data_IF_312379826060
#
_entry.id   IF_312379826060
#
_cell.length_a   1.000
_cell.length_b   1.000
_cell.length_c   1.000
_cell.angle_alpha   90.00
_cell.angle_beta   90.00
_cell.angle_gamma   90.00
#
_symmetry.space_group_name_H-M   'P 1'
#
loop_
_entity.id
_entity.type
_entity.pdbx_description
1 polymer ?
#
# COMPACT_ATOMS: atom_id res chain seq x y z
N UNK A 1 11.98 18.85 -16.04
CA UNK A 1 10.56 18.60 -15.84
C UNK A 1 9.93 17.37 -16.50
N UNK A 2 9.84 16.29 -16.53
CA UNK A 2 9.02 15.85 -17.43
C UNK A 2 7.66 16.07 -17.88
N UNK A 3 6.85 16.35 -18.86
CA UNK A 3 5.28 16.04 -19.02
C UNK A 3 4.73 14.85 -18.27
N UNK A 4 3.98 15.65 -17.46
CA UNK A 4 3.40 14.72 -16.63
C UNK A 4 2.19 14.01 -17.83
N UNK A 5 1.84 12.78 -17.43
CA UNK A 5 0.91 12.00 -18.14
C UNK A 5 -0.74 12.55 -18.05
N UNK A 6 -1.12 11.87 -18.80
CA UNK A 6 -2.69 12.35 -18.59
C UNK A 6 -3.67 11.60 -17.27
N UNK A 7 -3.06 10.45 -17.20
CA UNK A 7 -3.24 10.00 -15.70
C UNK A 7 -3.33 10.59 -14.80
N UNK A 8 -1.77 11.04 -14.12
CA UNK A 8 -1.19 11.89 -13.63
C UNK A 8 -1.91 13.25 -13.13
N UNK A 9 -2.10 13.66 -14.28
CA UNK A 9 -3.21 14.70 -14.04
C UNK A 9 -4.97 14.91 -13.75
N UNK A 10 -5.26 14.06 -13.59
CA UNK A 10 -6.70 13.37 -13.83
C UNK A 10 -6.35 13.16 -11.81
N UNK A 11 -5.59 12.71 -11.53
CA UNK A 11 -5.76 11.93 -10.10
C UNK A 11 -4.96 13.51 -9.35
N UNK A 12 -4.52 14.10 -9.59
CA UNK A 12 -3.80 15.46 -9.09
C UNK A 12 -4.80 16.41 -8.83
N UNK A 13 -6.02 16.65 -9.92
CA UNK A 13 -7.00 17.53 -9.83
C UNK A 13 -7.94 16.34 -9.24
N UNK A 14 -8.19 15.42 -8.42
CA UNK A 14 -9.08 15.13 -7.53
C UNK A 14 -8.38 15.05 -6.28
N UNK A 15 -7.20 14.91 -6.53
CA UNK A 15 -6.43 14.98 -4.89
C UNK A 15 -5.95 16.08 -4.15
N UNK A 16 -5.87 16.35 -2.99
CA UNK A 16 -6.21 17.89 -2.47
C UNK A 16 -4.94 17.40 -1.68
N UNK A 17 -3.61 17.81 -1.94
CA UNK A 17 -2.62 17.62 -1.54
C UNK A 17 -2.15 18.34 0.09
N UNK A 18 -2.76 19.30 0.08
CA UNK A 18 -2.53 19.97 1.84
C UNK A 18 -3.73 19.38 2.30
N UNK A 19 -4.62 18.67 2.29
CA UNK A 19 -6.16 18.08 3.38
C UNK A 19 -5.47 17.21 3.10
N UNK A 20 -6.01 16.88 4.88
CA UNK A 20 -5.75 15.72 6.02
C UNK A 20 -7.36 14.86 5.84
N UNK A 21 -7.11 13.70 5.12
CA UNK A 21 -8.13 12.99 4.84
C UNK A 21 -8.36 12.34 6.08
N UNK A 22 -9.44 12.07 6.21
CA UNK A 22 -10.24 10.66 7.10
C UNK A 22 -9.80 9.55 6.28
N UNK A 23 -9.32 8.42 7.20
CA UNK A 23 -9.51 7.12 6.71
C UNK A 23 -10.85 6.39 5.69
N UNK A 24 -11.96 6.93 6.10
CA UNK A 24 -12.76 7.26 5.34
C UNK A 24 -13.27 7.04 4.22
N UNK A 25 -12.68 8.87 4.05
CA UNK A 25 -13.07 9.38 3.02
C UNK A 25 -11.61 9.19 2.04
N UNK A 26 -10.16 8.78 2.60
CA UNK A 26 -9.15 8.36 1.66
C UNK A 26 -9.72 7.35 0.87
N UNK A 27 -10.50 6.20 1.92
CA UNK A 27 -11.00 5.28 1.03
C UNK A 27 -11.51 4.75 -0.38
N UNK A 28 -12.81 6.23 0.28
CA UNK A 28 -13.41 6.08 -0.79
C UNK A 28 -13.18 7.29 -2.10
N UNK A 29 -12.10 7.92 -1.77
CA UNK A 29 -10.95 8.75 -2.63
C UNK A 29 -10.64 7.66 -4.10
N UNK A 30 -10.01 6.74 -3.49
CA UNK A 30 -9.24 5.42 -4.03
C UNK A 30 -10.77 5.01 -4.74
N UNK A 31 -11.37 4.72 -4.32
CA UNK A 31 -12.27 3.72 -5.35
C UNK A 31 -12.95 4.57 -6.61
N UNK A 32 -12.82 6.18 -6.32
CA UNK A 32 -13.29 6.87 -7.45
C UNK A 32 -12.41 7.24 -8.58
N UNK A 33 -11.21 7.05 -7.98
CA UNK A 33 -9.83 7.40 -9.19
C UNK A 33 -9.62 6.12 -9.73
N UNK A 34 -9.89 5.33 -9.86
CA UNK A 34 -9.61 4.04 -10.50
C UNK A 34 -9.02 3.94 -11.83
N UNK A 35 -8.01 4.74 -12.12
CA UNK A 35 -7.46 4.83 -13.26
C UNK A 35 -6.71 3.57 -14.61
N UNK A 36 -7.02 2.28 -13.77
CA UNK A 36 -6.41 0.79 -14.41
C UNK A 36 -7.64 -0.13 -14.58
N UNK A 37 -7.98 -1.14 -15.27
CA UNK A 37 -8.80 -2.12 -15.82
C UNK A 37 -9.09 -3.25 -14.65
N UNK A 38 -8.14 -2.91 -13.89
CA UNK A 38 -7.50 -4.49 -13.11
C UNK A 38 -7.40 -3.88 -11.77
N UNK A 39 -7.61 -5.18 -11.28
CA UNK A 39 -7.40 -5.10 -9.31
C UNK A 39 -6.20 -4.17 -8.88
N UNK A 40 -6.37 -2.82 -8.57
CA UNK A 40 -5.44 -2.34 -7.73
C UNK A 40 -4.72 -2.78 -6.20
N UNK A 41 -3.59 -2.61 -6.65
CA UNK A 41 -2.73 -2.54 -4.83
C UNK A 41 -3.01 -1.57 -4.20
N UNK A 42 -3.07 -1.26 -3.05
CA UNK A 42 -3.31 0.05 -1.70
C UNK A 42 -2.16 -0.11 -1.08
N UNK A 43 -1.20 0.81 -1.04
CA UNK A 43 -0.03 0.52 -0.16
C UNK A 43 0.04 2.09 0.74
N UNK A 44 0.53 1.98 1.93
CA UNK A 44 0.43 2.99 2.60
C UNK A 44 1.96 3.57 2.86
N UNK A 45 2.49 4.89 2.79
CA UNK A 45 3.50 5.26 2.65
C UNK A 45 3.49 6.03 4.21
N UNK A 46 4.00 5.33 5.42
CA UNK A 46 4.66 6.00 6.79
C UNK A 46 5.93 6.64 6.60
N UNK A 47 6.01 7.87 6.94
CA UNK A 47 7.34 8.54 7.33
C UNK A 47 7.76 8.19 8.98
N UNK A 48 8.57 7.37 8.87
CA UNK A 48 9.17 7.12 10.42
C UNK A 48 10.16 8.07 10.97
N UNK A 49 10.07 8.78 12.14
CA UNK A 49 11.05 9.75 12.55
C UNK A 49 12.08 9.14 13.17
N UNK A 50 12.69 7.93 12.22
CA UNK A 50 13.83 6.82 12.73
C UNK A 50 15.12 6.94 12.31
N UNK A 51 16.40 7.02 12.55
CA UNK A 51 17.72 6.49 11.69
C UNK A 51 17.78 5.59 11.62
N UNK A 52 17.48 5.69 10.49
CA UNK A 52 18.20 4.20 9.76
C UNK A 52 19.59 3.46 9.66
N UNK A 53 20.45 4.42 10.13
CA UNK A 53 22.37 4.45 9.97
C UNK A 53 22.49 3.57 11.72
N UNK A 54 21.51 3.77 12.60
CA UNK A 54 21.06 3.40 13.85
C UNK A 54 21.19 1.34 13.80
N UNK A 55 21.63 0.47 13.55
CA UNK A 55 20.90 -0.67 13.62
C UNK A 55 19.97 -0.73 14.67
N UNK A 56 19.83 -0.65 15.94
CA UNK A 56 19.11 -0.69 16.60
C UNK A 56 16.79 0.13 16.72
N UNK A 57 17.42 0.89 15.76
CA UNK A 57 16.17 1.74 15.49
C UNK A 57 15.47 1.15 14.07
N UNK A 58 16.17 0.33 13.31
CA UNK A 58 15.43 -0.28 12.15
C UNK A 58 14.20 -1.13 12.70
N UNK A 59 12.97 -0.99 12.14
CA UNK A 59 11.78 -1.14 12.02
C UNK A 59 11.44 -2.26 11.25
N UNK A 60 11.33 -3.70 11.91
CA UNK A 60 11.35 -4.89 10.63
C UNK A 60 10.23 -5.63 11.34
N UNK A 61 8.83 -6.23 10.96
CA UNK A 61 7.76 -6.95 11.61
C UNK A 61 7.27 -7.14 10.54
N UNK A 62 6.31 -8.06 11.11
CA UNK A 62 5.11 -8.56 10.23
C UNK A 62 3.96 -8.54 11.09
N UNK A 63 2.70 -8.20 10.41
CA UNK A 63 1.65 -8.35 10.50
C UNK A 63 0.38 -8.96 9.92
N UNK A 64 -0.29 -9.77 10.98
CA UNK A 64 -1.32 -10.36 9.87
C UNK A 64 -2.57 -9.10 9.84
N UNK A 65 -2.90 -9.06 8.56
CA UNK A 65 -3.81 -8.32 8.21
C UNK A 65 -5.20 -8.95 8.81
N UNK A 66 -6.60 -8.51 9.43
CA UNK A 66 -7.16 -8.75 9.86
C UNK A 66 -8.55 -9.54 8.68
N UNK A 67 -8.43 -8.77 7.43
CA UNK A 67 -9.31 -9.22 6.32
C UNK A 67 -8.32 -10.19 5.52
N UNK A 68 -7.41 -10.16 5.89
CA UNK A 68 -6.40 -11.55 5.02
C UNK A 68 -5.90 -10.66 4.13
N UNK A 69 -4.79 -11.45 2.72
CA UNK A 69 -3.95 -10.72 1.84
C UNK A 69 -4.79 -10.34 0.44
N UNK A 70 -6.32 -10.76 0.53
CA UNK A 70 -7.12 -10.57 -0.80
C UNK A 70 -6.18 -11.23 -1.69
N UNK A 71 -5.37 -12.49 -1.97
CA UNK A 71 -4.90 -13.22 -2.64
C UNK A 71 -5.38 -14.51 -2.55
N UNK A 72 -5.68 -15.46 -3.77
CA UNK A 72 -5.22 -16.70 -2.95
C UNK A 72 -4.66 -17.34 -3.15
N UNK A 73 -3.37 -17.46 -1.58
CA UNK A 73 -2.12 -18.31 -1.46
C UNK A 73 -1.97 -19.96 -1.78
N UNK A 74 -1.78 -20.03 -2.39
CA UNK A 74 -1.63 -21.79 -2.90
C UNK A 74 -0.09 -21.78 -2.52
N UNK A 75 -0.16 -23.02 -1.52
CA UNK A 75 1.08 -23.63 -0.20
C UNK A 75 1.17 -25.09 -1.11
N UNK A 76 2.33 -25.05 -1.60
CA UNK A 76 3.05 -26.54 -1.56
C UNK A 76 4.11 -26.92 -0.76
N UNK A 77 3.41 -28.17 0.15
CA UNK A 77 4.54 -28.18 1.26
C UNK A 77 4.72 -29.76 1.17
N UNK A 78 6.00 -29.89 1.07
CA UNK A 78 7.34 -30.83 1.72
C UNK A 78 7.50 -31.33 2.82
N UNK A 79 6.78 -31.87 3.25
CA UNK A 79 6.89 -32.50 4.42
C UNK A 79 7.27 -34.11 4.52
N UNK A 80 8.75 -34.49 5.41
CA UNK A 80 9.68 -35.71 5.16
C UNK A 80 8.79 -35.92 7.16
N UNK A 81 8.34 -37.38 6.62
CA UNK A 81 7.52 -37.72 7.77
C UNK A 81 8.35 -37.66 9.27
N UNK A 82 8.12 -37.58 10.31
CA UNK A 82 8.88 -37.50 11.38
C UNK A 82 9.79 -39.12 11.55
N UNK A 83 11.13 -39.41 11.22
CA UNK A 83 12.07 -40.23 11.70
C UNK A 83 13.30 -39.76 11.23
#
# INVERSE_FOLDING_TARGET
MSKQSKRAKFIQDKVVSEQVYTLSEAVNLLKEVKATKFDESVDVALRLGVDTRKAEQMVRGTCSMPNGLGKEVRVLVFAKGEK
#
